data_IF_154704643548
#
_entry.id   IF_154704643548
#
_cell.length_a   1.000
_cell.length_b   1.000
_cell.length_c   1.000
_cell.angle_alpha   90.00
_cell.angle_beta   90.00
_cell.angle_gamma   90.00
#
_symmetry.space_group_name_H-M   'P 1'
#
loop_
_entity.id
_entity.type
_entity.pdbx_description
1 polymer ?
2 non-polymer ?
3 non-polymer ?
4 water ?
#
# COMPACT_ATOMS: atom_id res chain seq x y z
N UNK A 14 -17.11 -27.68 16.97
CA UNK A 14 -18.56 -27.59 16.60
C UNK A 14 -18.81 -26.39 15.65
N UNK A 15 -18.37 -25.22 16.04
CA UNK A 15 -18.53 -24.01 15.24
C UNK A 15 -17.81 -24.21 13.87
N UNK A 16 -18.45 -23.79 12.79
CA UNK A 16 -17.87 -23.85 11.47
C UNK A 16 -18.15 -22.54 10.73
N UNK A 17 -17.22 -22.19 9.82
CA UNK A 17 -17.40 -21.05 8.95
C UNK A 17 -17.09 -21.41 7.49
N UNK A 18 -17.79 -20.76 6.56
CA UNK A 18 -17.46 -20.96 5.17
C UNK A 18 -15.98 -20.65 4.87
N UNK A 19 -15.49 -21.34 3.86
CA UNK A 19 -14.13 -21.13 3.35
C UNK A 19 -13.93 -19.70 3.02
N UNK A 20 -14.95 -19.07 2.50
CA UNK A 20 -14.89 -17.71 2.09
C UNK A 20 -14.50 -16.73 3.17
N UNK A 21 -14.76 -17.03 4.44
CA UNK A 21 -14.35 -16.12 5.54
C UNK A 21 -12.84 -15.94 5.57
N UNK A 22 -12.11 -17.00 5.24
CA UNK A 22 -10.65 -17.04 5.38
C UNK A 22 -9.96 -16.52 4.11
N UNK A 23 -10.68 -16.50 2.99
CA UNK A 23 -10.01 -16.37 1.69
C UNK A 23 -9.33 -15.02 1.57
N UNK A 24 -8.07 -15.02 1.13
CA UNK A 24 -7.27 -13.84 1.10
C UNK A 24 -6.49 -13.78 -0.19
N UNK A 25 -6.43 -12.57 -0.72
CA UNK A 25 -5.66 -12.26 -1.93
C UNK A 25 -4.56 -11.25 -1.68
N UNK A 26 -3.40 -11.50 -2.29
CA UNK A 26 -2.30 -10.53 -2.27
C UNK A 26 -1.77 -10.35 -3.69
N UNK A 27 -1.27 -9.14 -3.98
CA UNK A 27 -0.56 -8.90 -5.23
C UNK A 27 0.74 -8.19 -4.89
N UNK A 28 1.83 -8.56 -5.54
CA UNK A 28 3.14 -7.97 -5.24
C UNK A 28 3.86 -7.69 -6.55
N UNK A 29 4.53 -6.57 -6.61
CA UNK A 29 5.34 -6.24 -7.75
C UNK A 29 6.68 -6.95 -7.59
N UNK A 30 7.20 -7.51 -8.67
CA UNK A 30 8.54 -8.15 -8.64
C UNK A 30 9.57 -7.07 -8.95
N UNK A 31 10.50 -6.83 -8.01
CA UNK A 31 11.48 -5.82 -8.20
C UNK A 31 12.91 -6.36 -8.18
N UNK A 32 13.88 -5.56 -8.66
CA UNK A 32 15.30 -6.05 -8.75
C UNK A 32 15.92 -6.70 -7.51
N UNK A 33 15.62 -6.21 -6.30
CA UNK A 33 16.13 -6.89 -5.09
C UNK A 33 15.65 -8.32 -4.86
N UNK A 34 14.54 -8.67 -5.51
CA UNK A 34 13.84 -9.93 -5.39
C UNK A 34 14.34 -11.00 -6.36
N UNK A 35 15.25 -10.66 -7.29
CA UNK A 35 15.62 -11.53 -8.42
C UNK A 35 17.11 -11.86 -8.46
N UNK A 36 17.44 -12.96 -9.15
CA UNK A 36 18.82 -13.27 -9.53
C UNK A 36 19.29 -12.26 -10.59
N UNK A 37 20.55 -12.34 -10.98
CA UNK A 37 21.11 -11.28 -11.81
C UNK A 37 20.62 -11.35 -13.25
N UNK A 38 19.97 -12.44 -13.60
CA UNK A 38 19.22 -12.56 -14.83
C UNK A 38 17.77 -12.07 -14.78
N UNK A 39 17.30 -11.68 -13.60
CA UNK A 39 15.97 -11.10 -13.41
C UNK A 39 14.84 -12.03 -13.07
N UNK A 40 15.18 -13.28 -12.71
CA UNK A 40 14.21 -14.29 -12.28
C UNK A 40 14.04 -14.22 -10.77
N UNK A 41 12.79 -14.14 -10.31
CA UNK A 41 12.53 -14.00 -8.88
C UNK A 41 13.12 -15.19 -8.10
N UNK A 42 13.74 -14.89 -6.95
CA UNK A 42 14.22 -15.99 -6.06
C UNK A 42 13.07 -16.83 -5.59
N UNK A 43 13.24 -18.16 -5.59
CA UNK A 43 12.30 -19.08 -4.96
C UNK A 43 11.91 -18.66 -3.55
N UNK A 44 12.88 -18.21 -2.79
CA UNK A 44 12.64 -17.81 -1.42
C UNK A 44 11.67 -16.66 -1.23
N UNK A 45 11.66 -15.71 -2.14
CA UNK A 45 10.72 -14.60 -2.05
C UNK A 45 9.30 -15.13 -2.23
N UNK A 46 9.13 -16.04 -3.20
CA UNK A 46 7.83 -16.64 -3.45
C UNK A 46 7.35 -17.48 -2.25
N UNK A 47 8.28 -18.23 -1.67
CA UNK A 47 7.96 -18.90 -0.44
C UNK A 47 7.57 -17.97 0.72
N UNK A 48 8.27 -16.86 0.85
CA UNK A 48 7.99 -15.86 1.90
C UNK A 48 6.55 -15.35 1.72
N UNK A 49 6.22 -15.03 0.48
CA UNK A 49 4.87 -14.52 0.16
C UNK A 49 3.77 -15.54 0.37
N UNK A 50 4.05 -16.81 0.07
CA UNK A 50 3.13 -17.92 0.31
C UNK A 50 2.80 -18.05 1.82
N UNK A 51 3.82 -18.03 2.66
CA UNK A 51 3.59 -18.12 4.11
C UNK A 51 2.85 -16.87 4.61
N UNK A 52 3.16 -15.70 4.09
CA UNK A 52 2.50 -14.46 4.52
C UNK A 52 1.02 -14.57 4.28
N UNK A 53 0.64 -15.03 3.10
CA UNK A 53 -0.79 -15.09 2.77
C UNK A 53 -1.42 -16.23 3.58
N UNK A 54 -0.69 -17.30 3.82
CA UNK A 54 -1.23 -18.37 4.62
C UNK A 54 -1.51 -17.97 6.06
N UNK A 55 -0.62 -17.20 6.64
CA UNK A 55 -0.76 -16.67 8.00
C UNK A 55 -1.99 -15.78 8.05
N UNK A 56 -2.15 -14.88 7.08
CA UNK A 56 -3.33 -14.03 7.05
C UNK A 56 -4.63 -14.82 6.96
N UNK A 57 -4.64 -15.78 6.07
CA UNK A 57 -5.76 -16.69 5.90
C UNK A 57 -6.16 -17.41 7.19
N UNK A 58 -5.16 -17.98 7.85
CA UNK A 58 -5.38 -18.77 9.05
C UNK A 58 -5.81 -17.86 10.21
N UNK A 60 -7.51 -15.11 9.92
CA UNK A 60 -8.92 -14.78 9.62
C UNK A 60 -9.87 -15.89 9.99
N UNK A 61 -9.44 -17.14 9.77
CA UNK A 61 -10.32 -18.27 10.09
C UNK A 61 -10.45 -18.47 11.58
N UNK A 62 -9.35 -18.34 12.31
CA UNK A 62 -9.26 -18.68 13.74
C UNK A 62 -9.35 -17.52 14.68
N UNK A 63 -9.29 -16.29 14.14
CA UNK A 63 -9.22 -15.08 14.94
C UNK A 63 -8.18 -15.19 16.08
N UNK A 64 -6.96 -15.56 15.70
CA UNK A 64 -5.89 -15.91 16.63
C UNK A 64 -4.56 -15.62 16.01
N UNK A 65 -3.54 -15.44 16.84
CA UNK A 65 -2.18 -15.62 16.33
C UNK A 65 -2.04 -17.05 15.79
N UNK A 66 -1.13 -17.20 14.83
CA UNK A 66 -0.85 -18.51 14.25
C UNK A 66 0.64 -18.72 14.07
N UNK A 67 1.05 -19.98 13.95
CA UNK A 67 2.43 -20.31 13.60
C UNK A 67 2.37 -21.34 12.48
N UNK A 68 3.42 -21.36 11.66
CA UNK A 68 3.49 -22.31 10.58
C UNK A 68 4.09 -23.63 11.08
N UNK A 69 3.30 -24.69 11.08
CA UNK A 69 3.84 -25.98 11.47
C UNK A 69 4.66 -26.67 10.40
N UNK A 70 4.19 -26.55 9.18
CA UNK A 70 4.82 -27.13 8.00
C UNK A 70 4.29 -26.55 6.68
N UNK A 71 5.07 -26.75 5.64
CA UNK A 71 4.69 -26.55 4.26
C UNK A 71 4.98 -27.85 3.49
N UNK A 72 4.08 -28.27 2.61
CA UNK A 72 4.33 -29.43 1.78
C UNK A 72 5.31 -29.00 0.68
N UNK A 73 5.68 -29.95 -0.16
CA UNK A 73 6.61 -29.63 -1.24
C UNK A 73 6.04 -28.51 -2.15
N UNK A 74 6.92 -27.71 -2.76
CA UNK A 74 6.52 -26.60 -3.64
C UNK A 74 7.33 -26.78 -4.95
N UNK A 75 6.64 -27.04 -6.06
CA UNK A 75 7.29 -27.25 -7.36
C UNK A 75 7.00 -26.00 -8.17
N UNK A 76 8.03 -25.32 -8.62
CA UNK A 76 7.88 -24.10 -9.40
C UNK A 76 7.72 -24.44 -10.87
N UNK A 77 6.52 -24.20 -11.36
CA UNK A 77 6.11 -24.49 -12.73
C UNK A 77 6.57 -23.46 -13.73
N UNK A 78 6.79 -22.24 -13.24
CA UNK A 78 7.24 -21.14 -14.09
C UNK A 78 7.88 -20.12 -13.19
N UNK A 79 8.51 -19.13 -13.82
CA UNK A 79 9.19 -18.05 -13.10
C UNK A 79 8.39 -16.77 -13.18
N UNK A 80 8.87 -15.78 -12.48
CA UNK A 80 8.36 -14.48 -12.66
C UNK A 80 9.63 -13.65 -12.75
N UNK A 81 9.52 -12.53 -13.38
CA UNK A 81 10.64 -11.64 -13.63
C UNK A 81 10.27 -10.23 -13.30
N UNK A 82 11.25 -9.35 -13.35
CA UNK A 82 11.02 -7.94 -13.11
C UNK A 82 9.86 -7.31 -13.92
N UNK A 83 9.36 -7.98 -14.96
CA UNK A 83 8.20 -7.43 -15.66
C UNK A 83 6.87 -8.01 -15.22
N UNK A 84 6.90 -8.82 -14.16
CA UNK A 84 5.69 -9.50 -13.58
C UNK A 84 5.20 -8.87 -12.22
N UNK A 85 3.88 -8.97 -11.96
CA UNK A 85 3.22 -8.95 -10.68
C UNK A 85 2.96 -10.40 -10.31
N UNK A 86 3.09 -10.69 -9.04
CA UNK A 86 2.71 -11.96 -8.50
C UNK A 86 1.39 -11.83 -7.80
N UNK A 87 0.49 -12.76 -8.08
CA UNK A 87 -0.84 -12.81 -7.52
C UNK A 87 -0.94 -14.10 -6.67
N UNK A 88 -1.34 -13.94 -5.43
CA UNK A 88 -1.48 -15.05 -4.53
C UNK A 88 -2.90 -15.11 -3.99
N UNK A 89 -3.37 -16.35 -3.77
CA UNK A 89 -4.68 -16.56 -3.16
C UNK A 89 -4.60 -17.74 -2.22
N UNK A 90 -5.12 -17.57 -1.03
CA UNK A 90 -5.09 -18.59 -0.02
C UNK A 90 -6.48 -18.79 0.59
N UNK A 91 -6.75 -20.02 0.97
CA UNK A 91 -7.91 -20.32 1.82
C UNK A 91 -7.74 -21.59 2.59
N UNK A 92 -8.44 -21.63 3.73
CA UNK A 92 -8.46 -22.81 4.59
C UNK A 92 -9.29 -23.85 3.88
N UNK A 93 -8.75 -25.08 3.78
CA UNK A 93 -9.40 -26.15 3.06
C UNK A 93 -9.93 -27.21 4.00
N UNK A 94 -9.39 -27.28 5.21
CA UNK A 94 -9.73 -28.37 6.18
C UNK A 94 -9.08 -28.04 7.51
N UNK A 95 -9.61 -28.59 8.58
CA UNK A 95 -9.07 -28.31 9.91
C UNK A 95 -8.97 -29.57 10.74
N UNK A 96 -8.10 -29.54 11.72
CA UNK A 96 -8.05 -30.55 12.79
C UNK A 96 -8.52 -29.86 14.06
N UNK A 97 -7.91 -30.17 15.18
CA UNK A 97 -8.31 -29.62 16.47
C UNK A 97 -7.81 -28.20 16.62
N UNK A 98 -6.51 -28.01 16.42
CA UNK A 98 -5.86 -26.71 16.51
C UNK A 98 -5.20 -26.30 15.22
N UNK A 99 -5.26 -27.18 14.21
CA UNK A 99 -4.53 -26.99 12.94
C UNK A 99 -5.48 -26.75 11.78
N UNK A 101 -5.32 -26.72 7.43
CA UNK A 101 -4.66 -26.78 6.14
C UNK A 101 -5.04 -25.54 5.33
N UNK A 102 -4.02 -24.90 4.79
CA UNK A 102 -4.16 -23.74 3.94
C UNK A 102 -3.62 -24.07 2.53
N UNK A 103 -4.48 -23.91 1.55
CA UNK A 103 -4.08 -24.00 0.13
C UNK A 103 -3.74 -22.61 -0.38
N UNK A 104 -2.62 -22.51 -1.07
CA UNK A 104 -2.19 -21.29 -1.71
C UNK A 104 -1.88 -21.56 -3.19
N UNK A 105 -2.37 -20.66 -4.06
CA UNK A 105 -2.01 -20.65 -5.49
C UNK A 105 -1.33 -19.34 -5.81
N UNK A 106 -0.32 -19.43 -6.65
CA UNK A 106 0.46 -18.27 -7.07
C UNK A 106 0.50 -18.23 -8.61
N UNK A 107 0.19 -17.06 -9.17
CA UNK A 107 0.28 -16.78 -10.63
C UNK A 107 1.18 -15.57 -10.83
N UNK A 108 1.82 -15.53 -11.99
CA UNK A 108 2.49 -14.31 -12.44
C UNK A 108 1.59 -13.61 -13.44
N UNK A 109 1.58 -12.32 -13.39
CA UNK A 109 0.93 -11.50 -14.38
C UNK A 109 2.01 -10.72 -15.15
N UNK A 110 2.22 -11.08 -16.41
CA UNK A 110 3.22 -10.42 -17.24
C UNK A 110 2.78 -8.97 -17.55
N UNK A 111 3.54 -8.03 -17.06
CA UNK A 111 2.99 -6.67 -17.16
C UNK A 111 3.09 -6.12 -18.59
N UNK A 112 3.86 -6.72 -19.49
CA UNK A 112 3.84 -6.29 -20.92
C UNK A 112 2.72 -6.91 -21.76
N UNK A 113 2.39 -8.18 -21.56
CA UNK A 113 1.41 -8.89 -22.40
C UNK A 113 0.07 -9.15 -21.75
N UNK A 114 0.04 -9.09 -20.43
CA UNK A 114 -1.13 -9.42 -19.66
C UNK A 114 -1.35 -10.89 -19.44
N UNK A 115 -0.41 -11.72 -19.89
CA UNK A 115 -0.51 -13.17 -19.73
C UNK A 115 -0.40 -13.61 -18.24
N UNK A 116 -1.35 -14.44 -17.77
CA UNK A 116 -1.28 -15.02 -16.43
C UNK A 116 -0.80 -16.46 -16.53
N UNK A 117 0.18 -16.81 -15.71
CA UNK A 117 0.76 -18.12 -15.72
C UNK A 117 0.78 -18.64 -14.28
N UNK A 118 0.34 -19.89 -14.11
CA UNK A 118 0.45 -20.54 -12.80
C UNK A 118 1.93 -20.80 -12.43
N UNK A 119 2.35 -20.22 -11.29
CA UNK A 119 3.72 -20.28 -10.83
C UNK A 119 3.89 -21.51 -9.94
N UNK A 120 3.02 -21.59 -8.94
CA UNK A 120 3.00 -22.79 -8.11
C UNK A 120 1.74 -22.84 -7.26
N UNK A 121 1.55 -23.98 -6.63
CA UNK A 121 0.49 -24.25 -5.66
C UNK A 121 1.10 -24.97 -4.48
N UNK A 122 0.54 -24.77 -3.30
CA UNK A 122 1.10 -25.43 -2.15
C UNK A 122 0.02 -25.58 -1.05
N UNK A 123 0.24 -26.54 -0.18
CA UNK A 123 -0.49 -26.64 1.10
C UNK A 123 0.43 -26.40 2.28
N UNK A 124 -0.06 -25.62 3.25
CA UNK A 124 0.60 -25.44 4.48
C UNK A 124 -0.25 -25.90 5.66
N UNK A 125 0.40 -26.15 6.77
CA UNK A 125 -0.31 -26.47 8.00
C UNK A 125 -0.02 -25.34 8.98
N UNK A 127 -1.08 -23.49 12.73
CA UNK A 127 -1.60 -23.83 14.06
C UNK A 127 -1.97 -22.57 14.77
N UNK A 128 -3.20 -22.47 15.25
CA UNK A 128 -3.63 -21.32 16.05
C UNK A 128 -3.04 -21.44 17.43
N UNK A 129 -2.57 -20.34 17.98
CA UNK A 129 -2.00 -20.30 19.31
C UNK A 129 -2.63 -19.22 20.19
N UNK A 130 -2.76 -19.52 21.49
CA UNK A 130 -3.26 -18.56 22.48
C UNK A 130 -2.13 -17.59 22.85
N UNK A 131 -2.38 -16.67 23.77
CA UNK A 131 -1.40 -15.62 24.07
C UNK A 131 -0.10 -16.12 24.72
N UNK A 132 -0.13 -17.34 25.23
CA UNK A 132 1.07 -18.00 25.73
C UNK A 132 1.74 -18.86 24.66
N UNK A 133 1.21 -18.87 23.44
CA UNK A 133 1.82 -19.62 22.37
C UNK A 133 1.48 -21.08 22.35
N UNK A 134 0.49 -21.48 23.15
CA UNK A 134 0.01 -22.86 23.19
C UNK A 134 -1.09 -23.09 22.14
N UNK A 135 -1.03 -24.22 21.42
CA UNK A 135 -2.08 -24.52 20.47
C UNK A 135 -3.49 -24.40 21.02
N UNK A 136 -4.37 -23.85 20.20
CA UNK A 136 -5.69 -23.40 20.58
C UNK A 136 -6.69 -23.99 19.57
N UNK A 137 -7.86 -24.44 20.03
CA UNK A 137 -8.88 -24.99 19.15
C UNK A 137 -9.34 -24.03 18.07
N UNK A 138 -9.56 -24.57 16.87
CA UNK A 138 -10.02 -23.80 15.73
C UNK A 138 -11.39 -24.27 15.27
N UNK A 139 -12.18 -23.33 14.71
CA UNK A 139 -13.46 -23.76 14.15
C UNK A 139 -13.26 -24.62 12.88
N UNK A 140 -14.28 -25.39 12.54
CA UNK A 140 -14.25 -26.09 11.26
C UNK A 140 -14.52 -25.15 10.10
N UNK A 141 -14.21 -25.61 8.91
CA UNK A 141 -14.48 -24.91 7.66
C UNK A 141 -15.60 -25.64 6.89
N UNK A 142 -16.43 -24.85 6.20
CA UNK A 142 -17.57 -25.34 5.41
C UNK A 142 -17.24 -25.16 3.94
N UNK A 143 -16.89 -26.23 3.20
CA UNK A 143 -16.60 -26.05 1.75
C UNK A 143 -17.87 -25.73 0.96
N UNK A 144 -17.79 -24.88 -0.04
CA UNK A 144 -18.98 -24.51 -0.79
C UNK A 144 -18.84 -24.71 -2.28
N UNK A 145 -17.75 -24.25 -2.88
CA UNK A 145 -17.48 -24.55 -4.30
C UNK A 145 -17.14 -26.01 -4.49
N UNK A 146 -17.24 -26.53 -5.73
CA UNK A 146 -16.84 -27.89 -5.97
C UNK A 146 -15.35 -28.13 -5.74
N UNK A 147 -14.54 -27.13 -6.05
CA UNK A 147 -13.10 -27.18 -5.76
C UNK A 147 -12.83 -27.33 -4.25
N UNK A 148 -13.50 -26.50 -3.47
CA UNK A 148 -13.42 -26.57 -2.00
C UNK A 148 -13.87 -27.92 -1.45
N UNK A 149 -14.96 -28.48 -1.97
CA UNK A 149 -15.43 -29.77 -1.50
C UNK A 149 -14.40 -30.83 -1.82
N UNK A 150 -13.83 -30.76 -3.04
CA UNK A 150 -12.83 -31.75 -3.43
C UNK A 150 -11.57 -31.66 -2.52
N UNK A 151 -11.10 -30.46 -2.24
CA UNK A 151 -9.94 -30.27 -1.37
C UNK A 151 -10.24 -30.74 0.06
N UNK A 152 -11.43 -30.45 0.55
CA UNK A 152 -11.87 -30.93 1.87
C UNK A 152 -11.89 -32.48 1.92
N UNK A 153 -12.44 -33.11 0.89
CA UNK A 153 -12.57 -34.55 0.84
C UNK A 153 -11.19 -35.24 0.86
N UNK A 154 -10.20 -34.60 0.26
CA UNK A 154 -8.88 -35.17 0.07
C UNK A 154 -7.88 -34.77 1.13
N UNK A 155 -8.28 -33.91 2.08
CA UNK A 155 -7.39 -33.37 3.10
C UNK A 155 -6.95 -34.48 4.10
N UNK A 156 -7.87 -35.34 4.56
CA UNK A 156 -7.42 -36.40 5.50
C UNK A 156 -6.24 -37.24 5.01
N UNK A 157 -6.25 -37.63 3.73
CA UNK A 157 -5.14 -38.35 3.15
C UNK A 157 -3.83 -37.56 3.20
N UNK A 158 -3.89 -36.25 2.94
CA UNK A 158 -2.72 -35.42 2.97
C UNK A 158 -2.18 -35.30 4.39
N UNK A 159 -3.09 -35.24 5.36
CA UNK A 159 -2.71 -35.14 6.76
C UNK A 159 -2.00 -36.44 7.18
N UNK A 160 -2.51 -37.57 6.73
CA UNK A 160 -1.88 -38.86 6.99
C UNK A 160 -0.47 -38.90 6.43
N UNK A 161 -0.28 -38.36 5.22
CA UNK A 161 1.07 -38.26 4.63
C UNK A 161 2.03 -37.39 5.44
N UNK A 162 1.55 -36.31 6.03
CA UNK A 162 2.40 -35.45 6.84
C UNK A 162 2.82 -36.19 8.12
N UNK A 163 1.90 -36.96 8.71
CA UNK A 163 2.25 -37.81 9.87
C UNK A 163 3.33 -38.84 9.51
N UNK A 164 3.15 -39.51 8.37
CA UNK A 164 4.12 -40.51 7.94
C UNK A 164 5.52 -39.93 7.70
N UNK A 165 5.60 -38.77 7.05
CA UNK A 165 6.89 -38.26 6.61
C UNK A 165 7.71 -37.74 7.78
N UNK A 166 7.02 -37.34 8.85
CA UNK A 166 7.67 -36.83 10.04
C UNK A 166 7.98 -37.97 11.03
N UNK A 167 7.54 -39.19 10.75
CA UNK A 167 7.78 -40.34 11.67
C UNK A 167 9.21 -40.88 11.54
N UNK A 168 9.68 -41.53 12.61
CA UNK A 168 11.00 -42.17 12.64
C UNK A 168 10.98 -43.53 11.91
N UNK B 15 1.90 30.53 24.82
CA UNK B 15 3.04 29.60 24.43
C UNK B 15 3.16 29.41 22.91
N UNK B 16 4.27 29.89 22.39
CA UNK B 16 4.54 29.94 20.97
C UNK B 16 6.03 29.80 20.73
N UNK B 17 6.34 29.29 19.55
CA UNK B 17 7.71 29.16 19.10
C UNK B 17 7.77 29.64 17.67
N UNK B 18 8.90 30.16 17.27
CA UNK B 18 9.13 30.44 15.85
C UNK B 18 9.10 29.20 14.96
N UNK B 19 8.73 29.46 13.70
CA UNK B 19 8.74 28.45 12.68
C UNK B 19 10.15 27.82 12.62
N UNK B 20 11.19 28.62 12.80
CA UNK B 20 12.55 28.09 12.65
C UNK B 20 12.89 26.99 13.63
N UNK B 21 12.22 26.99 14.78
CA UNK B 21 12.55 26.04 15.82
C UNK B 21 12.32 24.62 15.36
N UNK B 22 11.32 24.45 14.53
CA UNK B 22 10.90 23.13 14.11
C UNK B 22 11.26 22.84 12.64
N UNK B 23 11.79 23.83 11.91
CA UNK B 23 12.16 23.58 10.54
C UNK B 23 13.13 22.42 10.44
N UNK B 24 12.87 21.54 9.50
CA UNK B 24 13.66 20.33 9.35
C UNK B 24 14.08 20.20 7.89
N UNK B 25 15.34 19.84 7.69
CA UNK B 25 15.90 19.56 6.39
C UNK B 25 16.39 18.13 6.28
N UNK B 26 16.18 17.52 5.12
CA UNK B 26 16.62 16.16 4.86
C UNK B 26 17.19 16.09 3.44
N UNK B 27 18.21 15.25 3.28
CA UNK B 27 18.78 14.89 1.97
C UNK B 27 18.97 13.39 1.95
N UNK B 28 18.40 12.75 0.94
CA UNK B 28 18.41 11.32 0.78
C UNK B 28 18.87 10.97 -0.58
N UNK B 29 19.75 9.98 -0.63
CA UNK B 29 20.22 9.42 -1.86
C UNK B 29 19.11 8.53 -2.40
N UNK B 30 18.77 8.70 -3.66
CA UNK B 30 17.76 7.88 -4.31
C UNK B 30 18.41 6.55 -4.74
N UNK B 31 17.92 5.46 -4.17
CA UNK B 31 18.59 4.18 -4.38
C UNK B 31 17.68 3.19 -5.03
N UNK B 32 18.27 2.21 -5.77
CA UNK B 32 17.54 1.20 -6.54
C UNK B 32 16.22 0.72 -5.92
N UNK B 33 16.20 0.31 -4.64
CA UNK B 33 14.93 -0.10 -4.00
C UNK B 33 13.83 0.98 -3.95
N UNK B 34 14.25 2.26 -3.94
CA UNK B 34 13.31 3.38 -3.94
C UNK B 34 12.64 3.52 -5.30
N UNK B 35 13.19 2.83 -6.30
CA UNK B 35 12.91 3.20 -7.66
C UNK B 35 12.26 2.04 -8.38
N UNK B 36 11.69 2.37 -9.54
CA UNK B 36 11.02 1.40 -10.35
C UNK B 36 11.95 0.82 -11.36
N UNK B 37 11.52 -0.25 -12.01
CA UNK B 37 12.41 -0.98 -12.89
C UNK B 37 13.00 -0.12 -14.05
N UNK B 38 12.54 1.12 -14.27
CA UNK B 38 13.28 2.06 -15.16
C UNK B 38 14.14 3.05 -14.36
N UNK B 39 14.22 2.84 -13.04
CA UNK B 39 15.00 3.71 -12.14
C UNK B 39 14.41 5.05 -11.71
N UNK B 40 13.10 5.23 -11.91
CA UNK B 40 12.41 6.45 -11.45
C UNK B 40 11.90 6.18 -10.08
N UNK B 41 11.99 7.15 -9.21
CA UNK B 41 11.52 6.96 -7.88
C UNK B 41 10.01 6.74 -7.85
N UNK B 42 9.58 5.81 -7.02
CA UNK B 42 8.14 5.60 -6.80
C UNK B 42 7.52 6.82 -6.14
N UNK B 43 6.36 7.22 -6.63
CA UNK B 43 5.57 8.21 -5.99
C UNK B 43 5.36 7.93 -4.54
N UNK B 44 5.13 6.66 -4.21
CA UNK B 44 4.84 6.33 -2.81
C UNK B 44 6.06 6.51 -1.90
N UNK B 45 7.27 6.43 -2.44
CA UNK B 45 8.47 6.64 -1.58
C UNK B 45 8.62 8.07 -1.27
N UNK B 46 8.33 8.90 -2.26
CA UNK B 46 8.34 10.32 -2.06
C UNK B 46 7.29 10.72 -1.01
N UNK B 47 6.11 10.15 -1.12
CA UNK B 47 5.07 10.38 -0.12
C UNK B 47 5.46 9.95 1.30
N UNK B 48 6.15 8.84 1.41
CA UNK B 48 6.63 8.33 2.69
C UNK B 48 7.66 9.30 3.29
N UNK B 49 8.54 9.80 2.45
CA UNK B 49 9.56 10.75 2.91
C UNK B 49 8.94 12.08 3.31
N UNK B 50 7.89 12.50 2.59
CA UNK B 50 7.18 13.73 2.92
C UNK B 50 6.54 13.63 4.32
N UNK B 51 5.89 12.50 4.56
CA UNK B 51 5.25 12.29 5.86
C UNK B 51 6.30 12.19 6.97
N UNK B 52 7.41 11.49 6.71
CA UNK B 52 8.49 11.41 7.70
C UNK B 52 8.99 12.80 8.12
N UNK B 53 9.26 13.67 7.14
CA UNK B 53 9.78 15.00 7.47
C UNK B 53 8.70 15.82 8.15
N UNK B 54 7.46 15.64 7.73
CA UNK B 54 6.37 16.38 8.42
C UNK B 54 6.23 15.92 9.89
N UNK B 55 6.40 14.62 10.14
CA UNK B 55 6.28 14.05 11.47
C UNK B 55 7.42 14.62 12.35
N UNK B 56 8.65 14.57 11.84
CA UNK B 56 9.78 15.13 12.55
C UNK B 56 9.56 16.60 12.89
N UNK B 57 9.04 17.34 11.91
CA UNK B 57 8.81 18.78 12.06
C UNK B 57 7.77 19.05 13.16
N UNK B 58 6.68 18.31 13.07
CA UNK B 58 5.56 18.46 14.03
C UNK B 58 5.99 18.02 15.45
N UNK B 60 9.01 18.15 16.69
CA UNK B 60 9.88 19.20 17.18
C UNK B 60 9.11 20.42 17.67
N UNK B 61 8.05 20.80 16.97
CA UNK B 61 7.24 21.90 17.41
C UNK B 61 6.45 21.56 18.69
N UNK B 62 5.85 20.37 18.75
CA UNK B 62 4.89 20.00 19.82
C UNK B 62 5.54 19.27 20.99
N UNK B 63 6.77 18.77 20.79
CA UNK B 63 7.44 17.92 21.75
C UNK B 63 6.54 16.78 22.16
N UNK B 64 6.04 16.07 21.16
CA UNK B 64 4.98 15.08 21.34
C UNK B 64 5.04 14.09 20.23
N UNK B 65 4.61 12.87 20.51
CA UNK B 65 4.17 11.99 19.45
C UNK B 65 3.11 12.75 18.60
N UNK B 66 3.09 12.43 17.30
CA UNK B 66 2.12 12.97 16.36
C UNK B 66 1.54 11.85 15.47
N UNK B 67 0.38 12.12 14.90
CA UNK B 67 -0.22 11.28 13.89
C UNK B 67 -0.59 12.18 12.69
N UNK B 68 -0.66 11.59 11.50
CA UNK B 68 -1.04 12.30 10.31
C UNK B 68 -2.54 12.23 10.15
N UNK B 69 -3.20 13.34 10.25
CA UNK B 69 -4.63 13.39 10.05
C UNK B 69 -5.00 13.41 8.56
N UNK B 70 -4.22 14.15 7.77
CA UNK B 70 -4.49 14.23 6.34
C UNK B 70 -3.32 14.81 5.59
N UNK B 71 -3.30 14.59 4.28
CA UNK B 71 -2.36 15.28 3.40
C UNK B 71 -3.20 15.91 2.31
N UNK B 72 -2.85 17.12 1.90
CA UNK B 72 -3.50 17.71 0.73
C UNK B 72 -2.98 17.07 -0.57
N UNK B 73 -3.58 17.42 -1.68
CA UNK B 73 -3.14 16.90 -2.96
C UNK B 73 -1.64 17.17 -3.19
N UNK B 74 -0.99 16.24 -3.85
CA UNK B 74 0.41 16.30 -4.20
C UNK B 74 0.53 16.09 -5.69
N UNK B 75 1.03 17.13 -6.39
CA UNK B 75 1.29 17.10 -7.81
C UNK B 75 2.77 16.95 -8.02
N UNK B 76 3.17 15.89 -8.71
CA UNK B 76 4.57 15.61 -8.95
C UNK B 76 5.00 16.30 -10.22
N UNK B 77 5.78 17.36 -10.04
CA UNK B 77 6.17 18.23 -11.14
C UNK B 77 7.33 17.67 -11.91
N UNK B 78 8.12 16.83 -11.26
CA UNK B 78 9.25 16.22 -11.91
C UNK B 78 9.57 14.93 -11.22
N UNK B 79 10.42 14.14 -11.86
CA UNK B 79 10.82 12.84 -11.34
C UNK B 79 12.16 12.96 -10.65
N UNK B 80 12.55 11.90 -9.97
CA UNK B 80 13.91 11.72 -9.54
C UNK B 80 14.36 10.34 -9.95
N UNK B 81 15.64 10.24 -10.26
CA UNK B 81 16.27 9.02 -10.69
C UNK B 81 17.32 8.56 -9.71
N UNK B 82 17.62 7.28 -9.75
CA UNK B 82 18.75 6.73 -9.01
C UNK B 82 20.04 7.42 -9.51
N UNK B 83 21.05 7.69 -8.69
CA UNK B 83 20.96 8.19 -7.34
C UNK B 83 21.18 9.72 -7.45
N UNK B 84 20.12 10.41 -7.86
CA UNK B 84 19.90 11.80 -7.49
C UNK B 84 19.88 11.90 -5.99
N UNK B 85 20.04 13.12 -5.51
CA UNK B 85 19.70 13.42 -4.14
C UNK B 85 18.27 13.97 -4.12
N UNK B 86 17.49 13.50 -3.16
CA UNK B 86 16.21 14.11 -2.87
C UNK B 86 16.34 15.00 -1.64
N UNK B 87 15.92 16.27 -1.79
CA UNK B 87 16.02 17.25 -0.74
C UNK B 87 14.63 17.64 -0.29
N UNK B 88 14.41 17.56 1.02
CA UNK B 88 13.15 17.91 1.60
C UNK B 88 13.32 18.95 2.68
N UNK B 89 12.36 19.85 2.75
CA UNK B 89 12.34 20.87 3.80
C UNK B 89 10.93 20.86 4.33
N UNK B 90 10.76 20.92 5.65
CA UNK B 90 9.45 21.03 6.25
C UNK B 90 9.42 22.06 7.35
N UNK B 91 8.27 22.73 7.51
CA UNK B 91 8.09 23.62 8.64
C UNK B 91 6.62 23.82 8.94
N UNK B 92 6.35 24.13 10.21
CA UNK B 92 5.01 24.38 10.68
C UNK B 92 4.60 25.79 10.21
N UNK B 93 3.45 25.84 9.59
CA UNK B 93 2.94 27.12 9.06
C UNK B 93 1.85 27.72 9.91
N UNK B 94 1.11 26.94 10.66
CA UNK B 94 -0.07 27.40 11.40
C UNK B 94 -0.52 26.31 12.31
N UNK B 95 -1.24 26.65 13.38
CA UNK B 95 -1.65 25.65 14.36
C UNK B 95 -3.10 25.89 14.72
N UNK B 96 -3.75 24.81 15.08
CA UNK B 96 -5.01 24.80 15.76
C UNK B 96 -4.79 24.44 17.20
N UNK B 97 -5.82 23.94 17.87
CA UNK B 97 -5.65 23.58 19.27
C UNK B 97 -4.65 22.45 19.48
N UNK B 98 -4.83 21.37 18.74
CA UNK B 98 -4.03 20.16 18.85
C UNK B 98 -3.36 19.79 17.51
N UNK B 99 -3.54 20.62 16.49
CA UNK B 99 -3.15 20.30 15.15
C UNK B 99 -2.15 21.31 14.63
N UNK B 101 -0.45 22.59 10.79
CA UNK B 101 -0.25 22.49 9.35
C UNK B 101 1.25 22.51 9.13
N UNK B 102 1.73 21.60 8.33
CA UNK B 102 3.12 21.51 7.97
C UNK B 102 3.24 21.59 6.43
N UNK B 103 4.13 22.49 5.98
CA UNK B 103 4.43 22.69 4.58
C UNK B 103 5.71 21.89 4.29
N UNK B 104 5.67 21.07 3.23
CA UNK B 104 6.87 20.35 2.80
C UNK B 104 7.15 20.65 1.34
N UNK B 105 8.40 20.93 1.06
CA UNK B 105 8.90 21.21 -0.31
C UNK B 105 10.01 20.21 -0.62
N UNK B 106 9.89 19.53 -1.76
CA UNK B 106 10.82 18.50 -2.20
C UNK B 106 11.48 18.92 -3.54
N UNK B 107 12.81 18.79 -3.63
CA UNK B 107 13.57 18.96 -4.87
C UNK B 107 14.35 17.70 -5.17
N UNK B 108 14.64 17.46 -6.44
CA UNK B 108 15.60 16.45 -6.81
C UNK B 108 16.83 17.20 -7.29
N UNK B 109 17.99 16.64 -6.98
CA UNK B 109 19.23 17.23 -7.30
C UNK B 109 20.12 16.20 -7.94
N UNK B 110 20.44 16.41 -9.22
CA UNK B 110 21.35 15.52 -9.92
C UNK B 110 22.73 16.01 -9.58
N UNK B 111 23.44 15.26 -8.74
CA UNK B 111 24.70 15.77 -8.22
C UNK B 111 25.81 15.71 -9.26
N UNK B 112 25.67 14.85 -10.26
CA UNK B 112 26.67 14.80 -11.33
C UNK B 112 26.56 16.02 -12.25
N UNK B 113 25.34 16.40 -12.62
CA UNK B 113 25.14 17.53 -13.52
C UNK B 113 24.88 18.87 -12.85
N UNK B 114 24.54 18.90 -11.57
CA UNK B 114 24.10 20.13 -10.90
C UNK B 114 22.64 20.56 -11.12
N UNK B 115 21.91 19.82 -11.94
CA UNK B 115 20.51 20.13 -12.24
C UNK B 115 19.64 19.88 -10.97
N UNK B 116 18.95 20.91 -10.52
CA UNK B 116 18.08 20.81 -9.36
C UNK B 116 16.70 21.24 -9.79
N UNK B 117 15.70 20.44 -9.46
CA UNK B 117 14.35 20.72 -9.92
C UNK B 117 13.35 20.52 -8.80
N UNK B 118 12.34 21.39 -8.75
CA UNK B 118 11.25 21.19 -7.83
C UNK B 118 10.43 19.97 -8.20
N UNK B 119 10.26 19.07 -7.23
CA UNK B 119 9.52 17.86 -7.39
C UNK B 119 8.08 18.06 -6.93
N UNK B 120 7.91 18.57 -5.74
CA UNK B 120 6.57 18.90 -5.28
C UNK B 120 6.58 19.79 -4.05
N UNK B 121 5.39 20.30 -3.73
CA UNK B 121 5.14 20.99 -2.46
C UNK B 121 3.75 20.61 -1.99
N UNK B 122 3.59 20.46 -0.69
CA UNK B 122 2.25 20.13 -0.18
C UNK B 122 2.12 20.45 1.26
N UNK B 123 0.90 20.29 1.76
CA UNK B 123 0.60 20.59 3.13
C UNK B 123 0.05 19.33 3.74
N UNK B 124 0.45 19.10 4.98
CA UNK B 124 -0.10 18.02 5.80
C UNK B 124 -0.67 18.59 7.10
N UNK B 125 -1.62 17.85 7.66
CA UNK B 125 -2.21 18.19 8.93
C UNK B 125 -1.77 17.14 9.91
N UNK B 127 -1.46 15.91 14.04
CA UNK B 127 -2.11 16.07 15.36
C UNK B 127 -1.17 15.53 16.43
N UNK B 128 -0.87 16.35 17.43
CA UNK B 128 -0.11 15.90 18.58
C UNK B 128 -0.99 15.00 19.44
N UNK B 129 -0.40 13.91 19.91
CA UNK B 129 -1.12 13.01 20.80
C UNK B 129 -0.29 12.69 22.06
N UNK B 130 -0.99 12.50 23.17
CA UNK B 130 -0.34 12.10 24.41
C UNK B 130 -0.02 10.61 24.41
N UNK B 131 0.50 10.12 25.52
CA UNK B 131 1.00 8.76 25.61
C UNK B 131 -0.12 7.76 25.39
N UNK B 132 -1.34 8.15 25.74
CA UNK B 132 -2.53 7.33 25.51
C UNK B 132 -3.19 7.56 24.14
N UNK B 133 -2.59 8.38 23.29
CA UNK B 133 -3.09 8.59 21.93
C UNK B 133 -4.20 9.61 21.80
N UNK B 134 -4.46 10.34 22.87
CA UNK B 134 -5.44 11.41 22.89
C UNK B 134 -4.82 12.72 22.36
N UNK B 135 -5.55 13.48 21.52
CA UNK B 135 -5.04 14.77 21.04
C UNK B 135 -4.59 15.68 22.19
N UNK B 136 -3.51 16.40 21.95
CA UNK B 136 -2.77 17.10 22.98
C UNK B 136 -2.61 18.53 22.49
N UNK B 137 -2.85 19.51 23.35
CA UNK B 137 -2.61 20.89 22.92
C UNK B 137 -1.17 21.17 22.47
N UNK B 138 -1.04 22.02 21.45
CA UNK B 138 0.26 22.38 20.90
C UNK B 138 0.49 23.86 21.01
N UNK B 139 1.76 24.25 21.10
CA UNK B 139 2.07 25.66 21.11
C UNK B 139 1.74 26.32 19.78
N UNK B 140 1.56 27.63 19.85
CA UNK B 140 1.35 28.39 18.62
C UNK B 140 2.67 28.54 17.90
N UNK B 141 2.59 28.93 16.64
CA UNK B 141 3.79 29.13 15.82
C UNK B 141 3.89 30.63 15.52
N UNK B 142 5.12 31.16 15.51
CA UNK B 142 5.35 32.60 15.24
C UNK B 142 6.09 32.88 13.89
N UNK B 143 5.33 33.34 12.86
CA UNK B 143 5.98 33.46 11.58
C UNK B 143 6.93 34.62 11.58
N UNK B 144 8.04 34.42 10.90
CA UNK B 144 9.02 35.45 10.88
C UNK B 144 9.34 35.94 9.47
N UNK B 145 9.65 35.07 8.52
CA UNK B 145 9.87 35.55 7.15
C UNK B 145 8.57 36.04 6.51
N UNK B 146 8.72 36.56 5.26
CA UNK B 146 7.56 37.00 4.51
C UNK B 146 6.81 35.80 3.97
N UNK B 147 7.54 34.73 3.63
CA UNK B 147 6.92 33.51 3.10
C UNK B 147 6.12 32.88 4.25
N UNK B 148 6.72 32.80 5.43
CA UNK B 148 6.08 32.30 6.65
C UNK B 148 4.82 33.10 7.00
N UNK B 149 4.94 34.42 6.99
CA UNK B 149 3.78 35.27 7.28
C UNK B 149 2.65 35.01 6.28
N UNK B 150 2.99 34.89 5.00
CA UNK B 150 1.99 34.58 3.95
C UNK B 150 1.30 33.20 4.08
N UNK B 151 2.09 32.17 4.38
CA UNK B 151 1.56 30.85 4.61
C UNK B 151 0.66 30.86 5.85
N UNK B 152 1.03 31.59 6.89
CA UNK B 152 0.23 31.65 8.10
C UNK B 152 -1.11 32.35 7.85
N UNK B 153 -1.05 33.48 7.15
CA UNK B 153 -2.25 34.26 6.80
C UNK B 153 -3.23 33.44 5.93
N UNK B 154 -2.70 32.57 5.07
CA UNK B 154 -3.52 31.76 4.16
C UNK B 154 -3.95 30.40 4.70
N UNK B 155 -3.42 30.02 5.87
CA UNK B 155 -3.75 28.71 6.43
C UNK B 155 -5.23 28.55 6.80
N UNK B 156 -5.86 29.55 7.43
CA UNK B 156 -7.30 29.36 7.73
C UNK B 156 -8.17 28.95 6.52
N UNK B 157 -7.88 29.52 5.37
CA UNK B 157 -8.60 29.22 4.15
C UNK B 157 -8.36 27.80 3.72
N UNK B 158 -7.11 27.34 3.77
CA UNK B 158 -6.86 25.93 3.50
C UNK B 158 -7.57 25.01 4.50
N UNK B 159 -7.65 25.42 5.77
CA UNK B 159 -8.31 24.57 6.75
C UNK B 159 -9.79 24.45 6.39
N UNK B 160 -10.39 25.53 5.88
CA UNK B 160 -11.84 25.55 5.53
C UNK B 160 -12.13 24.59 4.36
N UNK B 161 -11.20 24.52 3.40
CA UNK B 161 -11.34 23.61 2.27
C UNK B 161 -11.20 22.17 2.71
N UNK B 162 -10.35 21.91 3.68
CA UNK B 162 -10.29 20.56 4.24
C UNK B 162 -11.60 20.17 4.92
N UNK B 163 -12.16 21.10 5.70
CA UNK B 163 -13.44 20.88 6.36
C UNK B 163 -14.54 20.59 5.33
N UNK B 164 -14.60 21.36 4.25
CA UNK B 164 -15.59 21.17 3.17
C UNK B 164 -15.45 19.80 2.49
N UNK B 165 -14.21 19.43 2.14
CA UNK B 165 -13.89 18.10 1.61
C UNK B 165 -13.69 17.10 2.75
N UNK C 12 -1.61 0.94 -32.27
CA UNK C 12 -2.89 1.64 -31.96
C UNK C 12 -3.98 0.58 -31.79
N UNK C 14 -8.12 -0.07 -30.84
CA UNK C 14 -9.44 0.57 -30.84
C UNK C 14 -10.21 0.17 -29.58
N UNK C 15 -10.21 -1.11 -29.23
CA UNK C 15 -11.02 -1.61 -28.10
C UNK C 15 -10.64 -0.98 -26.78
N UNK C 16 -11.64 -0.86 -25.90
CA UNK C 16 -11.40 -0.61 -24.49
C UNK C 16 -11.01 -1.89 -23.75
N UNK C 17 -10.49 -1.73 -22.54
CA UNK C 17 -10.32 -2.80 -21.57
C UNK C 17 -11.26 -2.58 -20.40
N UNK C 18 -11.89 -3.62 -19.92
CA UNK C 18 -12.77 -3.50 -18.75
C UNK C 18 -11.95 -3.14 -17.50
N UNK C 19 -12.62 -2.48 -16.59
CA UNK C 19 -12.05 -2.18 -15.27
C UNK C 19 -11.49 -3.46 -14.62
N UNK C 20 -12.22 -4.56 -14.82
CA UNK C 20 -11.87 -5.82 -14.19
C UNK C 20 -10.48 -6.34 -14.59
N UNK C 21 -10.01 -6.00 -15.79
CA UNK C 21 -8.67 -6.38 -16.21
C UNK C 21 -7.60 -6.03 -15.19
N UNK C 22 -7.69 -4.87 -14.62
CA UNK C 22 -6.58 -4.33 -13.82
C UNK C 22 -6.92 -4.14 -12.33
N UNK C 23 -8.16 -4.46 -11.94
CA UNK C 23 -8.53 -4.33 -10.52
C UNK C 23 -7.56 -5.17 -9.68
N UNK C 24 -7.09 -4.56 -8.59
CA UNK C 24 -6.07 -5.17 -7.74
C UNK C 24 -6.46 -5.13 -6.25
N UNK C 25 -6.15 -6.22 -5.55
CA UNK C 25 -6.38 -6.41 -4.12
C UNK C 25 -5.04 -6.74 -3.48
N UNK C 26 -4.76 -6.09 -2.35
CA UNK C 26 -3.60 -6.42 -1.52
C UNK C 26 -4.07 -6.53 -0.07
N UNK C 27 -3.40 -7.40 0.68
CA UNK C 27 -3.62 -7.56 2.10
C UNK C 27 -2.25 -7.70 2.74
N UNK C 28 -2.01 -6.95 3.82
CA UNK C 28 -0.72 -7.02 4.47
C UNK C 28 -0.82 -6.78 5.94
N UNK C 29 -0.07 -7.54 6.68
CA UNK C 29 -0.05 -7.43 8.11
C UNK C 29 0.72 -6.15 8.45
N UNK C 30 0.24 -5.40 9.42
CA UNK C 30 0.94 -4.16 9.86
C UNK C 30 2.08 -4.57 10.82
N UNK C 31 3.34 -4.25 10.45
CA UNK C 31 4.48 -4.64 11.29
C UNK C 31 5.20 -3.43 11.91
N UNK C 32 6.11 -3.69 12.89
CA UNK C 32 6.73 -2.54 13.60
C UNK C 32 7.46 -1.47 12.73
N UNK C 33 8.12 -1.85 11.62
CA UNK C 33 8.70 -0.76 10.79
C UNK C 33 7.69 0.31 10.32
N UNK C 34 6.42 -0.12 10.21
CA UNK C 34 5.35 0.69 9.66
C UNK C 34 4.71 1.64 10.63
N UNK C 35 5.20 1.63 11.85
CA UNK C 35 4.45 2.09 12.98
C UNK C 35 5.26 3.14 13.80
N UNK C 36 4.55 4.10 14.40
CA UNK C 36 5.15 5.06 15.35
C UNK C 36 5.32 4.42 16.72
N UNK C 37 6.09 5.08 17.59
CA UNK C 37 6.46 4.45 18.84
C UNK C 37 5.26 4.09 19.74
N UNK C 38 4.08 4.60 19.46
CA UNK C 38 2.86 4.14 20.19
C UNK C 38 2.16 2.99 19.43
N UNK C 39 2.80 2.44 18.40
CA UNK C 39 2.16 1.36 17.63
C UNK C 39 1.08 1.67 16.57
N UNK C 40 0.86 2.95 16.28
CA UNK C 40 -0.04 3.37 15.22
C UNK C 40 0.73 3.47 13.92
N UNK C 41 0.12 2.99 12.83
CA UNK C 41 0.77 3.00 11.56
C UNK C 41 1.03 4.43 11.08
N UNK C 42 2.19 4.68 10.47
CA UNK C 42 2.50 5.96 9.86
C UNK C 42 1.66 6.25 8.65
N UNK C 43 1.19 7.48 8.56
CA UNK C 43 0.49 7.95 7.37
C UNK C 43 1.30 7.66 6.12
N UNK C 44 2.62 7.85 6.21
CA UNK C 44 3.50 7.66 5.06
C UNK C 44 3.55 6.23 4.56
N UNK C 45 3.45 5.29 5.46
CA UNK C 45 3.35 3.87 5.09
C UNK C 45 2.07 3.57 4.36
N UNK C 46 0.94 4.07 4.85
CA UNK C 46 -0.32 3.90 4.13
C UNK C 46 -0.27 4.56 2.74
N UNK C 47 0.32 5.76 2.69
CA UNK C 47 0.50 6.45 1.41
C UNK C 47 1.38 5.65 0.46
N UNK C 48 2.47 5.08 0.96
CA UNK C 48 3.32 4.26 0.12
C UNK C 48 2.56 3.03 -0.42
N UNK C 49 1.74 2.40 0.43
CA UNK C 49 0.96 1.26 -0.02
C UNK C 49 -0.13 1.65 -1.03
N UNK C 50 -0.74 2.81 -0.85
CA UNK C 50 -1.75 3.33 -1.80
C UNK C 50 -1.12 3.52 -3.19
N UNK C 51 0.04 4.15 -3.24
CA UNK C 51 0.75 4.30 -4.51
C UNK C 51 1.15 2.98 -5.12
N UNK C 52 1.60 2.06 -4.28
CA UNK C 52 1.99 0.77 -4.77
C UNK C 52 0.84 0.03 -5.47
N UNK C 53 -0.33 0.01 -4.83
CA UNK C 53 -1.46 -0.63 -5.46
C UNK C 53 -1.93 0.12 -6.73
N UNK C 54 -1.90 1.46 -6.70
CA UNK C 54 -2.25 2.28 -7.88
C UNK C 54 -1.28 1.99 -9.03
N UNK C 55 0.00 1.88 -8.73
CA UNK C 55 0.99 1.52 -9.73
C UNK C 55 0.71 0.12 -10.34
N UNK C 56 0.45 -0.92 -9.54
CA UNK C 56 0.11 -2.21 -10.04
C UNK C 56 -1.13 -2.20 -10.95
N UNK C 57 -2.15 -1.48 -10.53
CA UNK C 57 -3.42 -1.39 -11.22
C UNK C 57 -3.20 -0.74 -12.62
N UNK C 58 -2.48 0.35 -12.59
CA UNK C 58 -2.22 1.11 -13.82
C UNK C 58 -1.35 0.34 -14.80
N UNK C 60 -1.24 -2.96 -15.05
CA UNK C 60 -2.07 -3.99 -15.62
C UNK C 60 -3.02 -3.45 -16.69
N UNK C 61 -3.43 -2.19 -16.56
CA UNK C 61 -4.32 -1.61 -17.53
C UNK C 61 -3.54 -1.21 -18.81
N UNK C 62 -2.42 -0.54 -18.62
CA UNK C 62 -1.68 0.01 -19.75
C UNK C 62 -0.61 -0.89 -20.32
N UNK C 63 -0.30 -1.95 -19.59
CA UNK C 63 0.84 -2.83 -19.95
C UNK C 63 2.12 -2.07 -20.27
N UNK C 64 2.46 -1.17 -19.36
CA UNK C 64 3.54 -0.19 -19.55
C UNK C 64 4.10 0.14 -18.17
N UNK C 65 5.32 0.67 -18.18
CA UNK C 65 5.79 1.42 -17.04
C UNK C 65 4.84 2.60 -16.83
N UNK C 66 4.75 3.06 -15.58
CA UNK C 66 3.92 4.19 -15.23
C UNK C 66 4.64 5.07 -14.24
N UNK C 67 4.19 6.30 -14.16
CA UNK C 67 4.63 7.20 -13.09
C UNK C 67 3.42 7.83 -12.42
N UNK C 68 3.58 8.22 -11.17
CA UNK C 68 2.53 8.95 -10.44
C UNK C 68 2.58 10.43 -10.75
N UNK C 69 1.52 10.91 -11.41
CA UNK C 69 1.43 12.33 -11.78
C UNK C 69 0.96 13.10 -10.56
N UNK C 70 0.03 12.54 -9.80
CA UNK C 70 -0.51 13.21 -8.61
C UNK C 70 -1.33 12.28 -7.76
N UNK C 71 -1.51 12.69 -6.52
CA UNK C 71 -2.48 12.04 -5.65
C UNK C 71 -3.40 13.12 -5.16
N UNK C 72 -4.70 12.84 -5.09
CA UNK C 72 -5.60 13.85 -4.50
C UNK C 72 -5.46 13.82 -2.97
N UNK C 73 -6.18 14.70 -2.29
CA UNK C 73 -6.05 14.79 -0.83
C UNK C 73 -6.45 13.44 -0.28
N UNK C 74 -5.81 13.06 0.83
CA UNK C 74 -6.07 11.87 1.62
C UNK C 74 -6.37 12.24 3.08
N UNK C 75 -7.58 11.88 3.53
CA UNK C 75 -8.02 12.11 4.91
C UNK C 75 -8.04 10.77 5.61
N UNK C 76 -7.26 10.65 6.66
CA UNK C 76 -7.16 9.40 7.40
C UNK C 76 -8.33 9.32 8.38
N UNK C 77 -9.20 8.33 8.19
CA UNK C 77 -10.41 8.23 9.01
C UNK C 77 -10.18 7.40 10.25
N UNK C 78 -9.16 6.56 10.21
CA UNK C 78 -8.77 5.78 11.33
C UNK C 78 -7.31 5.35 11.16
N UNK C 79 -6.77 4.71 12.18
CA UNK C 79 -5.39 4.25 12.08
C UNK C 79 -5.26 2.81 12.54
N UNK C 80 -4.59 2.03 11.73
CA UNK C 80 -4.33 0.63 12.09
C UNK C 80 -3.27 0.53 13.15
N UNK C 81 -3.31 -0.57 13.86
CA UNK C 81 -2.34 -0.84 14.90
C UNK C 81 -1.54 -2.02 14.45
N UNK C 82 -0.26 -1.95 14.80
CA UNK C 82 0.66 -3.04 14.56
C UNK C 82 -0.08 -4.35 14.82
N UNK C 83 0.02 -5.24 13.85
CA UNK C 83 -0.62 -6.54 13.93
C UNK C 83 -1.93 -6.67 13.20
N UNK C 84 -2.69 -5.56 13.01
CA UNK C 84 -3.90 -5.55 12.15
C UNK C 84 -3.53 -6.01 10.73
N UNK C 85 -4.53 -6.27 9.91
CA UNK C 85 -4.30 -6.37 8.45
C UNK C 85 -4.80 -5.11 7.74
N UNK C 86 -4.00 -4.59 6.86
CA UNK C 86 -4.39 -3.53 5.95
C UNK C 86 -4.88 -4.17 4.66
N UNK C 87 -6.05 -3.71 4.21
CA UNK C 87 -6.68 -4.27 3.02
C UNK C 87 -6.83 -3.12 2.02
N UNK C 88 -6.28 -3.30 0.84
CA UNK C 88 -6.33 -2.30 -0.20
C UNK C 88 -6.96 -2.84 -1.45
N UNK C 89 -7.73 -2.00 -2.11
CA UNK C 89 -8.31 -2.34 -3.42
C UNK C 89 -8.15 -1.12 -4.32
N UNK C 90 -7.67 -1.37 -5.54
CA UNK C 90 -7.55 -0.32 -6.52
C UNK C 90 -8.11 -0.69 -7.87
N UNK C 91 -8.60 0.32 -8.59
CA UNK C 91 -9.06 0.04 -9.96
C UNK C 91 -9.07 1.31 -10.79
N UNK C 92 -8.91 1.14 -12.09
CA UNK C 92 -8.94 2.30 -13.01
C UNK C 92 -10.36 2.77 -13.15
N UNK C 93 -10.61 4.04 -12.90
CA UNK C 93 -11.97 4.56 -12.99
C UNK C 93 -12.28 5.30 -14.32
N UNK C 94 -11.24 5.87 -14.95
CA UNK C 94 -11.43 6.72 -16.12
C UNK C 94 -10.08 6.92 -16.75
N UNK C 95 -10.06 7.21 -18.05
CA UNK C 95 -8.82 7.40 -18.80
C UNK C 95 -8.88 8.67 -19.61
N UNK C 96 -7.73 9.28 -19.76
CA UNK C 96 -7.51 10.34 -20.70
C UNK C 96 -6.78 9.80 -21.94
N UNK C 97 -5.81 10.54 -22.42
CA UNK C 97 -4.98 10.10 -23.54
C UNK C 97 -3.85 9.22 -23.03
N UNK C 98 -3.06 9.74 -22.08
CA UNK C 98 -1.94 9.00 -21.50
C UNK C 98 -2.14 8.72 -20.01
N UNK C 99 -3.22 9.23 -19.43
CA UNK C 99 -3.39 9.24 -17.99
C UNK C 99 -4.54 8.30 -17.62
N UNK C 101 -7.05 7.60 -14.12
CA UNK C 101 -7.50 7.81 -12.74
C UNK C 101 -7.62 6.46 -12.07
N UNK C 102 -7.03 6.37 -10.89
CA UNK C 102 -7.10 5.18 -10.06
C UNK C 102 -7.71 5.49 -8.71
N UNK C 103 -8.76 4.76 -8.36
CA UNK C 103 -9.39 4.84 -7.08
C UNK C 103 -8.88 3.73 -6.16
N UNK C 104 -8.51 4.10 -4.95
CA UNK C 104 -7.97 3.15 -4.01
C UNK C 104 -8.75 3.34 -2.68
N UNK C 105 -9.16 2.23 -2.11
CA UNK C 105 -9.87 2.18 -0.87
C UNK C 105 -9.08 1.27 0.09
N UNK C 106 -8.91 1.74 1.33
CA UNK C 106 -8.13 1.12 2.31
C UNK C 106 -8.94 0.89 3.58
N UNK C 107 -8.85 -0.31 4.15
CA UNK C 107 -9.50 -0.64 5.40
C UNK C 107 -8.45 -1.35 6.29
N UNK C 108 -8.66 -1.28 7.59
CA UNK C 108 -7.88 -2.09 8.51
C UNK C 108 -8.82 -3.11 9.11
N UNK C 109 -8.27 -4.30 9.32
CA UNK C 109 -9.03 -5.40 9.81
C UNK C 109 -8.29 -5.97 11.02
N UNK C 110 -8.91 -5.87 12.19
CA UNK C 110 -8.42 -6.49 13.37
C UNK C 110 -8.71 -7.96 13.32
N UNK C 111 -7.68 -8.77 13.10
CA UNK C 111 -7.94 -10.19 12.89
C UNK C 111 -8.28 -10.95 14.15
N UNK C 112 -7.96 -10.39 15.30
CA UNK C 112 -8.24 -11.00 16.57
C UNK C 112 -9.70 -10.77 17.00
N UNK C 113 -10.24 -9.60 16.66
CA UNK C 113 -11.57 -9.23 17.13
C UNK C 113 -12.60 -9.24 16.05
N UNK C 114 -12.16 -9.23 14.80
CA UNK C 114 -13.06 -9.15 13.66
C UNK C 114 -13.51 -7.71 13.30
N UNK C 115 -12.96 -6.70 13.96
CA UNK C 115 -13.38 -5.32 13.67
C UNK C 115 -12.68 -4.82 12.43
N UNK C 116 -13.47 -4.41 11.42
CA UNK C 116 -13.00 -3.83 10.17
C UNK C 116 -13.46 -2.36 10.07
N UNK C 117 -12.54 -1.46 9.77
CA UNK C 117 -12.82 -0.04 9.70
C UNK C 117 -12.20 0.58 8.45
N UNK C 118 -12.91 1.55 7.90
CA UNK C 118 -12.39 2.31 6.78
C UNK C 118 -11.22 3.20 7.18
N UNK C 119 -10.14 3.08 6.43
CA UNK C 119 -8.93 3.85 6.70
C UNK C 119 -8.98 5.13 5.88
N UNK C 120 -9.09 4.94 4.57
CA UNK C 120 -9.19 6.07 3.68
C UNK C 120 -9.59 5.65 2.29
N UNK C 121 -9.93 6.64 1.49
CA UNK C 121 -10.13 6.47 0.09
C UNK C 121 -9.45 7.64 -0.63
N UNK C 122 -9.00 7.39 -1.86
CA UNK C 122 -8.06 8.29 -2.52
C UNK C 122 -8.20 8.11 -4.00
N UNK C 123 -7.89 9.15 -4.75
CA UNK C 123 -7.79 9.08 -6.20
C UNK C 123 -6.37 9.52 -6.54
N UNK C 124 -5.76 8.79 -7.46
CA UNK C 124 -4.43 9.07 -7.98
C UNK C 124 -4.53 9.18 -9.48
N UNK C 125 -3.61 9.94 -10.08
CA UNK C 125 -3.50 9.96 -11.52
C UNK C 125 -2.17 9.37 -11.89
N UNK C 127 0.32 7.93 -15.10
CA UNK C 127 0.59 8.19 -16.52
C UNK C 127 1.47 7.06 -17.06
N UNK C 128 1.06 6.43 -18.15
CA UNK C 128 1.94 5.47 -18.80
C UNK C 128 3.09 6.12 -19.49
N UNK C 129 4.27 5.51 -19.38
CA UNK C 129 5.46 6.07 -20.03
C UNK C 129 6.14 5.03 -20.88
N UNK C 130 6.81 5.55 -21.91
CA UNK C 130 7.66 4.70 -22.75
C UNK C 130 9.02 4.50 -22.08
N UNK C 131 9.89 3.75 -22.73
CA UNK C 131 11.22 3.42 -22.18
C UNK C 131 12.07 4.67 -22.00
N UNK C 132 11.76 5.71 -22.76
CA UNK C 132 12.33 7.05 -22.58
C UNK C 132 11.74 7.89 -21.42
N UNK C 133 10.60 7.46 -20.85
CA UNK C 133 9.99 8.18 -19.73
C UNK C 133 8.99 9.22 -20.20
N UNK C 134 8.67 9.19 -21.49
CA UNK C 134 7.74 10.16 -22.08
C UNK C 134 6.32 9.59 -22.05
N UNK C 135 5.31 10.44 -21.75
CA UNK C 135 3.96 9.86 -21.74
C UNK C 135 3.54 9.15 -23.03
N UNK C 136 2.76 8.11 -22.87
CA UNK C 136 2.40 7.16 -23.91
C UNK C 136 0.90 6.89 -23.82
N UNK C 137 0.22 6.76 -24.97
CA UNK C 137 -1.21 6.57 -24.87
C UNK C 137 -1.59 5.27 -24.17
N UNK C 138 -2.74 5.32 -23.51
CA UNK C 138 -3.25 4.18 -22.78
C UNK C 138 -4.57 3.74 -23.40
N UNK C 139 -4.95 2.48 -23.20
CA UNK C 139 -6.27 2.05 -23.63
C UNK C 139 -7.38 2.72 -22.85
N UNK C 140 -8.53 2.86 -23.47
CA UNK C 140 -9.69 3.40 -22.75
C UNK C 140 -10.24 2.33 -21.83
N UNK C 141 -10.83 2.76 -20.72
CA UNK C 141 -11.39 1.81 -19.78
C UNK C 141 -12.90 1.73 -19.96
N UNK C 142 -13.44 0.52 -19.72
CA UNK C 142 -14.89 0.23 -19.76
C UNK C 142 -15.41 -0.11 -18.39
N UNK C 143 -16.25 0.79 -17.83
CA UNK C 143 -16.91 0.49 -16.57
C UNK C 143 -18.02 -0.53 -16.77
N UNK C 144 -18.15 -1.51 -15.88
CA UNK C 144 -19.15 -2.53 -16.06
C UNK C 144 -20.13 -2.64 -14.90
N UNK C 145 -19.65 -2.58 -13.67
CA UNK C 145 -20.55 -2.67 -12.52
C UNK C 145 -21.16 -1.33 -12.28
N UNK C 146 -22.25 -1.27 -11.50
CA UNK C 146 -22.84 0.04 -11.21
C UNK C 146 -21.89 1.02 -10.46
N UNK C 147 -21.11 0.49 -9.53
CA UNK C 147 -20.08 1.24 -8.81
C UNK C 147 -19.05 1.85 -9.79
N UNK C 148 -18.57 1.00 -10.70
CA UNK C 148 -17.64 1.46 -11.73
C UNK C 148 -18.26 2.55 -12.61
N UNK C 149 -19.50 2.33 -13.05
CA UNK C 149 -20.16 3.35 -13.88
C UNK C 149 -20.33 4.68 -13.16
N UNK C 150 -20.67 4.65 -11.87
CA UNK C 150 -20.82 5.92 -11.09
C UNK C 150 -19.48 6.66 -10.99
N UNK C 151 -18.41 5.92 -10.72
CA UNK C 151 -17.08 6.55 -10.68
C UNK C 151 -16.64 7.09 -12.00
N UNK C 152 -16.96 6.40 -13.08
CA UNK C 152 -16.65 6.88 -14.41
C UNK C 152 -17.41 8.17 -14.70
N UNK C 153 -18.69 8.21 -14.33
CA UNK C 153 -19.57 9.36 -14.60
C UNK C 153 -19.05 10.61 -13.93
N UNK C 154 -18.52 10.44 -12.73
CA UNK C 154 -18.06 11.56 -11.90
C UNK C 154 -16.58 11.92 -12.08
N UNK C 155 -15.84 11.12 -12.85
CA UNK C 155 -14.44 11.40 -13.10
C UNK C 155 -14.15 12.74 -13.79
N UNK C 156 -14.90 13.11 -14.84
CA UNK C 156 -14.58 14.40 -15.48
C UNK C 156 -14.59 15.63 -14.56
N UNK C 157 -15.55 15.72 -13.65
CA UNK C 157 -15.57 16.78 -12.63
C UNK C 157 -14.31 16.77 -11.76
N UNK C 158 -13.92 15.58 -11.29
CA UNK C 158 -12.69 15.45 -10.52
C UNK C 158 -11.48 15.94 -11.33
N UNK C 159 -11.46 15.66 -12.62
CA UNK C 159 -10.32 15.99 -13.50
C UNK C 159 -10.24 17.48 -13.75
N UNK C 160 -11.40 18.14 -13.72
CA UNK C 160 -11.45 19.59 -13.89
C UNK C 160 -10.76 20.27 -12.71
N UNK C 161 -10.99 19.78 -11.49
CA UNK C 161 -10.30 20.33 -10.32
C UNK C 161 -8.77 20.19 -10.41
N UNK C 162 -8.32 19.04 -10.88
CA UNK C 162 -6.89 18.82 -11.07
C UNK C 162 -6.32 19.79 -12.12
N UNK C 163 -7.02 19.92 -13.24
CA UNK C 163 -6.66 20.94 -14.24
C UNK C 163 -6.56 22.30 -13.56
N UNK C 164 -7.52 22.60 -12.70
CA UNK C 164 -7.55 23.87 -11.99
C UNK C 164 -6.27 24.10 -11.15
N UNK C 165 -5.92 23.17 -10.25
CA UNK C 165 -4.74 23.36 -9.36
C UNK C 165 -3.37 23.27 -10.07
#
# INVERSE_FOLDING_TARGET
XGSDKIHHHHHHXIQSYPVERSRTIQTRLVLPPDTNHLGTIFGGKVLAYIDEIAALTAXKHANSAVVTASIDSVDFKSSATVGDALELEGFVTHTGRTSXEVYVRVHSNNLLTGERTLTTESFLTXVAVDESGKPKPVPQVEPQTEEEKRLYETAPARKENRKKRAALR
XGSDKIHHHHHHXIQSYPVERSRTIQTRLVLPPDTNHLGTIFGGKVLAYIDEIAALTAXKHANSAVVTASIDSVDFKSSATVGDALELEGFVTHTGRTSXEVYVRVHSNNLLTGERTLTTESFLTXVAVDESGKPKPVPQVEPQTEEEKRLYETAPARKENRKKRAALR
XGSDKIHHHHHHXIQSYPVERSRTIQTRLVLPPDTNHLGTIFGGKVLAYIDEIAALTAXKHANSAVVTASIDSVDFKSSATVGDALELEGFVTHTGRTSXEVYVRVHSNNLLTGERTLTTESFLTXVAVDESGKPKPVPQVEPQTEEEKRLYETAPARKENRKKRAALR
#
